data_IF_307827786917
#
_entry.id   IF_307827786917
#
_cell.length_a   1.000
_cell.length_b   1.000
_cell.length_c   1.000
_cell.angle_alpha   90.00
_cell.angle_beta   90.00
_cell.angle_gamma   90.00
#
_symmetry.space_group_name_H-M   'P 1'
#
loop_
_entity.id
_entity.type
_entity.pdbx_description
1 polymer ?
#
# COMPACT_ATOMS: atom_id res chain seq x y z
N UNK A 1 8.39 -16.83 4.78
CA UNK A 1 8.15 -15.50 4.28
C UNK A 1 7.73 -15.60 3.22
N UNK A 2 6.73 -14.60 2.94
CA UNK A 2 6.43 -14.13 1.29
C UNK A 2 7.01 -13.12 1.02
N UNK A 3 7.84 -12.87 -0.18
CA UNK A 3 8.54 -11.42 -0.64
C UNK A 3 7.09 -10.64 -1.01
N UNK A 4 7.75 -9.38 -1.34
CA UNK A 4 6.77 -7.89 -1.36
C UNK A 4 6.03 -8.41 -2.74
N UNK A 5 6.81 -8.96 -4.13
CA UNK A 5 6.25 -8.99 -5.05
C UNK A 5 5.05 -10.41 -4.87
N UNK A 6 5.13 -11.53 -4.21
CA UNK A 6 4.61 -12.34 -3.80
C UNK A 6 2.84 -12.07 -2.45
N UNK A 7 3.44 -10.88 -2.03
CA UNK A 7 2.25 -10.26 -1.35
C UNK A 7 1.73 -9.34 -2.20
N UNK A 8 2.12 -8.32 -2.98
CA UNK A 8 1.01 -7.77 -4.58
C UNK A 8 0.14 -8.91 -5.30
N UNK A 9 0.97 -9.95 -5.58
CA UNK A 9 -0.03 -11.13 -6.19
C UNK A 9 -1.23 -11.52 -5.40
N UNK A 10 -1.00 -11.41 -3.93
CA UNK A 10 -1.82 -12.14 -2.98
C UNK A 10 -2.82 -11.01 -2.89
N UNK A 11 -2.87 -10.02 -2.85
CA UNK A 11 -3.54 -8.59 -2.80
C UNK A 11 -4.43 -9.06 -4.18
N UNK A 12 -3.33 -8.64 -5.32
CA UNK A 12 -4.26 -8.95 -6.45
C UNK A 12 -5.65 -10.40 -6.72
N UNK A 13 -5.17 -10.96 -6.15
CA UNK A 13 -5.77 -12.39 -6.20
C UNK A 13 -6.91 -12.03 -5.14
N UNK A 14 -6.65 -11.24 -4.54
CA UNK A 14 -8.36 -10.99 -3.41
C UNK A 14 -7.49 -11.84 -1.47
N UNK A 15 -6.78 -12.30 -1.72
CA UNK A 15 -6.21 -11.98 -0.40
C UNK A 15 -6.08 -11.42 1.02
N UNK A 16 -6.62 -11.03 1.88
CA UNK A 16 -6.65 -9.38 2.57
C UNK A 16 -5.45 -9.97 3.54
N UNK A 17 -5.10 -11.48 3.90
CA UNK A 17 -3.89 -11.49 4.40
C UNK A 17 -2.27 -10.68 3.91
N UNK A 18 -2.38 -11.08 2.52
CA UNK A 18 -1.57 -10.26 2.19
C UNK A 18 -1.34 -8.76 2.21
N UNK A 19 -2.35 -7.91 2.08
CA UNK A 19 -2.46 -6.64 2.68
C UNK A 19 -2.12 -6.42 3.54
N UNK A 20 -2.55 -6.60 4.90
CA UNK A 20 -2.26 -7.07 6.45
C UNK A 20 -0.57 -7.02 6.34
N UNK A 21 0.11 -8.17 5.57
CA UNK A 21 1.37 -8.31 5.72
C UNK A 21 2.56 -7.19 5.16
N UNK A 22 1.86 -6.59 3.72
CA UNK A 22 2.21 -5.48 3.02
C UNK A 22 2.22 -4.24 3.55
N UNK A 23 0.78 -3.84 4.26
CA UNK A 23 0.77 -2.86 5.12
C UNK A 23 1.81 -2.37 6.21
N UNK A 24 2.20 -3.65 7.56
CA UNK A 24 2.77 -3.60 8.53
C UNK A 24 4.42 -3.80 7.75
N UNK A 25 4.64 -3.99 7.09
CA UNK A 25 6.31 -3.91 6.53
C UNK A 25 6.80 -1.88 5.85
N UNK A 26 4.98 -1.42 5.06
CA UNK A 26 5.37 -0.19 4.48
C UNK A 26 4.70 0.75 4.80
N UNK A 27 3.87 0.49 6.06
CA UNK A 27 3.23 1.54 6.74
C UNK A 27 4.42 2.29 7.98
N UNK A 28 5.37 1.92 8.35
CA UNK A 28 6.33 2.76 9.08
C UNK A 28 7.43 3.54 7.82
N UNK A 29 7.76 2.83 6.80
CA UNK A 29 8.25 3.79 5.94
C UNK A 29 7.99 5.03 5.17
N UNK A 30 6.24 4.67 4.57
CA UNK A 30 4.97 5.21 4.61
C UNK A 30 5.01 6.83 5.68
N UNK A 31 5.08 6.54 6.97
CA UNK A 31 4.52 7.25 7.70
C UNK A 31 5.74 8.13 8.43
N UNK A 32 7.12 7.84 7.87
CA UNK A 32 8.31 8.56 7.82
C UNK A 32 8.14 9.60 6.55
N UNK A 33 7.54 9.00 5.94
CA UNK A 33 7.74 9.87 4.56
C UNK A 33 6.73 11.17 4.60
N UNK A 34 5.34 10.93 5.28
CA UNK A 34 4.35 11.44 5.16
C UNK A 34 4.98 12.61 6.26
N UNK A 35 5.09 12.49 7.70
CA UNK A 35 6.30 13.28 8.38
C UNK A 35 6.72 14.68 7.65
N UNK A 36 7.78 13.48 6.87
CA UNK A 36 8.71 14.50 6.25
C UNK A 36 7.95 15.55 5.34
N UNK A 37 6.70 15.34 4.42
CA UNK A 37 6.14 16.25 3.71
C UNK A 37 5.05 16.87 4.51
N UNK A 38 4.59 16.60 5.52
CA UNK A 38 3.66 17.10 5.99
C UNK A 38 4.00 18.16 7.25
N UNK A 39 5.18 17.92 7.71
CA UNK A 39 5.02 18.27 9.00
C UNK A 39 4.51 18.29 10.48
N UNK A 40 3.52 17.23 10.18
CA UNK A 40 2.39 16.96 11.13
C UNK A 40 2.29 15.60 11.35
N UNK A 41 2.27 14.81 12.16
CA UNK A 41 2.21 13.07 12.23
C UNK A 41 0.40 12.83 12.33
N UNK A 42 -0.43 13.79 12.55
CA UNK A 42 -1.94 13.45 12.15
C UNK A 42 -2.15 13.47 10.77
N UNK A 43 -1.63 14.60 10.26
CA UNK A 43 -2.11 14.57 8.67
C UNK A 43 -1.00 13.61 8.13
N UNK A 44 0.52 13.01 8.34
CA UNK A 44 1.15 12.26 8.04
C UNK A 44 0.23 10.50 8.05
N UNK A 45 -0.13 10.86 8.82
CA UNK A 45 -1.07 8.86 9.49
C UNK A 45 -2.09 9.13 8.36
N UNK A 46 -2.88 10.03 7.81
CA UNK A 46 -4.22 10.82 7.20
C UNK A 46 -3.58 10.34 5.98
N UNK A 47 -2.65 10.74 5.28
CA UNK A 47 -1.85 10.83 3.84
C UNK A 47 -1.80 9.19 3.61
N UNK A 48 -0.66 8.24 4.71
CA UNK A 48 -0.52 7.12 4.11
C UNK A 48 -1.50 6.43 4.24
N UNK A 49 -3.39 6.48 5.43
CA UNK A 49 -4.09 5.84 4.96
C UNK A 49 -4.69 5.59 3.67
N UNK A 50 -4.47 6.98 3.22
CA UNK A 50 -5.26 7.72 2.32
C UNK A 50 -4.91 7.01 0.38
N UNK A 51 -3.16 6.94 1.06
CA UNK A 51 -2.18 6.02 -0.07
C UNK A 51 -2.78 4.64 -0.19
N UNK A 52 -2.54 4.02 0.90
CA UNK A 52 -2.69 2.50 0.99
C UNK A 52 -4.36 2.20 0.67
N UNK A 53 -5.28 3.20 1.31
CA UNK A 53 -6.96 3.13 0.41
C UNK A 53 -7.20 3.45 -1.30
N UNK A 54 -6.35 3.82 -1.94
CA UNK A 54 -6.37 4.22 -3.32
C UNK A 54 -6.07 2.83 -3.94
N UNK A 55 -4.41 2.41 -3.70
CA UNK A 55 -3.75 0.95 -3.70
C UNK A 55 -4.82 0.19 -3.98
N UNK A 56 -5.36 0.06 -2.72
CA UNK A 56 -6.27 -1.18 -2.38
C UNK A 56 -7.37 -1.28 -3.74
N UNK A 57 -7.84 -0.30 -3.70
CA UNK A 57 -8.94 -0.08 -4.38
C UNK A 57 -8.69 -0.15 -6.24
N UNK A 58 -7.34 0.37 -6.15
CA UNK A 58 -7.12 -0.15 -7.64
C UNK A 58 -6.56 -1.34 -7.88
N UNK A 59 -5.85 -2.08 -6.80
CA UNK A 59 -5.95 -3.16 -7.29
C UNK A 59 -7.36 -4.49 -7.17
N UNK A 60 -7.77 -3.94 -6.46
CA UNK A 60 -9.79 -4.75 -6.22
C UNK A 60 -10.06 -3.97 -7.57
N UNK A 61 -9.97 -3.19 -8.64
CA UNK A 61 -10.60 -2.71 -9.47
C UNK A 61 -9.90 -3.51 -10.68
N UNK A 62 -8.81 -4.26 -10.60
CA UNK A 62 -7.60 -4.76 -11.54
C UNK A 62 -6.97 -3.95 -12.07
N UNK A 63 -6.52 -3.05 -11.77
CA UNK A 63 -5.85 -2.09 -12.45
C UNK A 63 -4.00 -1.85 -11.80
N UNK A 64 -3.69 -2.30 -11.01
CA UNK A 64 -2.50 -2.88 -10.63
C UNK A 64 -1.91 -3.89 -11.25
N UNK A 65 -0.75 -3.80 -12.05
CA UNK A 65 -0.09 -4.86 -12.58
C UNK A 65 1.48 -5.50 -11.63
N UNK A 66 1.91 -6.87 -11.44
CA UNK A 66 2.95 -7.05 -11.12
C UNK A 66 4.11 -6.37 -11.07
N UNK A 67 4.08 -5.15 -11.48
CA UNK A 67 5.13 -3.78 -11.36
C UNK A 67 5.06 -2.77 -10.69
N UNK A 68 3.38 -2.79 -10.19
CA UNK A 68 3.01 -1.62 -9.18
C UNK A 68 2.64 -0.36 -10.49
N UNK A 69 2.72 -0.78 -11.40
CA UNK A 69 2.25 0.31 -12.30
C UNK A 69 0.46 0.13 -12.65
N UNK A 70 -0.20 1.69 -12.71
CA UNK A 70 -1.46 2.00 -12.88
C UNK A 70 -1.27 1.27 -14.35
N UNK A 71 -2.40 0.30 -15.26
CA UNK A 71 -3.17 0.38 -16.18
C UNK A 71 -3.28 1.77 -16.98
N UNK A 72 -3.07 2.23 -17.36
CA UNK A 72 -4.09 3.63 -18.25
C UNK A 72 -4.30 3.36 -19.45
#
# INVERSE_FOLDING_TARGET
MLTDAELVDGVVAGYDDAFAQLYQRHSLAAWRLGQTVTGNPDDAADAVSEAFARVLVAVRAGHLDNEGSFRS
#
